data_IF_150399173755
#
_entry.id   IF_150399173755
#
_cell.length_a   1.000
_cell.length_b   1.000
_cell.length_c   1.000
_cell.angle_alpha   90.00
_cell.angle_beta   90.00
_cell.angle_gamma   90.00
#
_symmetry.space_group_name_H-M   'P 1'
#
loop_
_entity.id
_entity.type
_entity.pdbx_description
1 polymer ?
#
# COMPACT_ATOMS: atom_id res chain seq x y z
N UNK A 1 -44.39 -38.80 -56.23
CA UNK A 1 -43.92 -37.45 -56.48
C UNK A 1 -42.78 -37.26 -56.13
N UNK A 2 -41.61 -38.11 -56.78
CA UNK A 2 -40.41 -37.34 -57.27
C UNK A 2 -39.65 -36.25 -56.87
N UNK A 3 -38.59 -36.42 -56.68
CA UNK A 3 -36.96 -35.79 -57.20
C UNK A 3 -35.93 -36.79 -56.01
N UNK A 4 -34.86 -36.97 -56.88
CA UNK A 4 -33.64 -37.22 -56.51
C UNK A 4 -32.62 -35.99 -56.10
N UNK A 5 -31.28 -37.10 -55.61
CA UNK A 5 -30.30 -36.41 -54.84
C UNK A 5 -28.89 -35.63 -55.84
N UNK A 6 -28.05 -34.69 -55.37
CA UNK A 6 -26.97 -35.27 -55.27
C UNK A 6 -25.48 -35.33 -53.96
N UNK A 7 -24.50 -36.11 -53.33
CA UNK A 7 -23.26 -35.87 -53.62
C UNK A 7 -22.26 -34.77 -52.66
N UNK A 8 -21.92 -35.38 -51.60
CA UNK A 8 -20.66 -34.23 -51.69
C UNK A 8 -19.65 -34.71 -49.85
N UNK A 9 -18.92 -35.76 -50.69
CA UNK A 9 -18.06 -35.70 -49.46
C UNK A 9 -16.61 -34.99 -49.74
N UNK A 10 -16.53 -34.10 -48.64
CA UNK A 10 -15.20 -33.70 -48.11
C UNK A 10 -14.35 -33.76 -46.89
N UNK A 11 -13.91 -34.54 -46.28
CA UNK A 11 -12.65 -34.62 -45.21
C UNK A 11 -11.95 -33.56 -45.12
N UNK A 12 -12.18 -32.72 -44.69
CA UNK A 12 -10.83 -31.71 -44.81
C UNK A 12 -10.30 -31.26 -42.94
N UNK A 13 -9.60 -32.16 -42.85
CA UNK A 13 -8.58 -31.95 -41.80
C UNK A 13 -8.40 -30.47 -41.19
N UNK A 14 -8.92 -29.81 -40.65
CA UNK A 14 -9.20 -28.32 -39.44
C UNK A 14 -7.31 -29.02 -38.49
N UNK A 15 -6.25 -29.07 -39.09
CA UNK A 15 -5.34 -28.55 -38.08
C UNK A 15 -5.65 -26.95 -37.09
N UNK A 16 -5.83 -27.13 -35.93
CA UNK A 16 -5.56 -26.57 -34.78
C UNK A 16 -4.05 -26.29 -34.58
N UNK A 17 -3.91 -24.98 -35.22
CA UNK A 17 -2.49 -24.15 -34.30
C UNK A 17 -2.78 -23.91 -33.22
N UNK A 18 -2.66 -24.21 -32.31
CA UNK A 18 -2.49 -24.04 -31.00
C UNK A 18 -1.89 -22.89 -30.82
N UNK A 19 -1.58 -21.45 -31.03
CA UNK A 19 -1.11 -20.06 -30.72
C UNK A 19 -0.93 -20.87 -28.82
N UNK A 20 0.08 -21.19 -28.62
CA UNK A 20 0.46 -20.74 -26.97
C UNK A 20 1.15 -19.06 -26.97
N UNK A 21 0.47 -18.26 -26.94
CA UNK A 21 0.68 -16.94 -26.18
C UNK A 21 1.49 -16.63 -24.85
N UNK A 22 2.40 -17.08 -24.54
CA UNK A 22 3.55 -16.77 -23.35
C UNK A 22 3.03 -15.39 -22.78
N UNK A 23 2.33 -15.70 -22.02
CA UNK A 23 1.57 -14.83 -20.71
C UNK A 23 2.57 -14.58 -20.16
N UNK A 24 4.36 -14.34 -20.03
CA UNK A 24 5.12 -13.82 -19.32
C UNK A 24 4.55 -12.24 -18.72
N UNK A 25 4.11 -12.39 -16.84
CA UNK A 25 4.29 -11.41 -16.76
C UNK A 25 4.67 -10.54 -16.92
N UNK A 26 4.68 -8.69 -17.26
CA UNK A 26 5.42 -7.73 -17.10
C UNK A 26 6.05 -7.82 -16.07
N UNK A 27 7.67 -7.86 -15.72
CA UNK A 27 8.40 -7.32 -14.89
C UNK A 27 7.70 -5.82 -14.24
N UNK A 28 7.09 -5.70 -13.42
CA UNK A 28 7.18 -4.83 -12.73
C UNK A 28 7.83 -3.46 -12.52
N UNK A 29 8.38 -2.47 -13.80
CA UNK A 29 9.57 -1.98 -13.81
C UNK A 29 9.76 -1.25 -12.08
N UNK A 30 10.50 -1.21 -11.19
CA UNK A 30 10.62 -0.60 -9.83
C UNK A 30 10.17 1.05 -10.08
N UNK A 31 9.38 1.76 -9.22
CA UNK A 31 8.72 3.37 -9.99
C UNK A 31 10.15 3.91 -9.85
N UNK A 32 10.11 4.89 -10.67
CA UNK A 32 11.09 5.84 -10.44
C UNK A 32 12.15 6.30 -9.15
N UNK A 33 10.88 6.58 -8.43
CA UNK A 33 11.12 7.12 -7.07
C UNK A 33 11.38 5.75 -6.20
N UNK A 34 11.86 4.64 -5.88
CA UNK A 34 12.12 3.52 -5.55
C UNK A 34 13.08 3.88 -4.45
N UNK A 35 12.96 4.01 -2.81
CA UNK A 35 13.62 3.99 -1.87
C UNK A 35 13.48 3.10 -0.94
N UNK A 36 14.42 2.96 0.33
CA UNK A 36 14.74 2.07 1.04
C UNK A 36 14.35 3.00 2.53
N UNK A 37 13.79 2.30 3.15
CA UNK A 37 13.41 3.25 4.95
C UNK A 37 14.66 2.74 5.51
N UNK A 38 15.23 3.91 5.97
CA UNK A 38 15.72 4.84 7.26
C UNK A 38 14.90 4.78 8.39
N UNK A 39 15.44 4.41 9.47
CA UNK A 39 14.88 3.94 10.05
C UNK A 39 15.65 4.50 11.75
N UNK A 40 14.24 5.46 12.38
CA UNK A 40 15.35 6.08 13.95
C UNK A 40 14.23 5.46 15.60
N UNK A 41 15.27 5.05 16.20
CA UNK A 41 14.35 4.41 17.56
C UNK A 41 13.97 5.21 17.96
N UNK A 42 12.62 5.34 18.67
CA UNK A 42 12.53 6.35 19.57
C UNK A 42 13.08 5.79 20.84
N UNK A 43 12.50 6.76 21.94
CA UNK A 43 13.24 6.57 23.13
C UNK A 43 12.48 5.51 24.05
N UNK A 44 12.95 5.15 24.91
CA UNK A 44 12.43 3.96 25.68
C UNK A 44 10.69 4.12 26.36
N UNK A 45 10.45 3.02 25.89
CA UNK A 45 8.95 2.78 26.27
C UNK A 45 8.13 4.25 24.86
N UNK A 46 8.60 4.59 24.12
CA UNK A 46 7.72 4.91 22.96
C UNK A 46 7.99 4.20 21.73
N UNK A 47 7.09 4.27 21.10
CA UNK A 47 7.36 3.92 19.11
C UNK A 47 6.60 5.45 18.58
N UNK A 48 6.97 4.96 16.97
CA UNK A 48 6.22 5.91 16.13
C UNK A 48 4.77 5.79 16.24
N UNK A 49 4.18 7.13 16.29
CA UNK A 49 2.48 7.07 16.30
C UNK A 49 2.33 7.91 15.19
N UNK A 50 1.28 7.78 14.07
CA UNK A 50 0.64 8.90 13.50
C UNK A 50 -0.27 9.73 14.48
N UNK A 51 -0.43 11.00 14.54
CA UNK A 51 -1.13 11.61 15.53
C UNK A 51 -2.24 12.92 15.18
N UNK A 52 -3.17 13.26 15.34
CA UNK A 52 -4.06 14.09 14.72
C UNK A 52 -3.55 15.13 15.10
N UNK A 53 -3.18 16.52 14.61
CA UNK A 53 -3.42 17.36 14.69
C UNK A 53 -4.49 18.32 14.90
N UNK A 54 -4.20 19.09 16.11
CA UNK A 54 -5.47 19.85 17.01
C UNK A 54 -5.88 20.99 16.76
N UNK A 55 -5.10 21.80 15.75
CA UNK A 55 -5.23 23.07 15.49
C UNK A 55 -5.56 23.78 14.58
N UNK A 56 -5.05 22.64 13.24
CA UNK A 56 -5.38 22.43 11.52
C UNK A 56 -5.45 21.18 11.14
N UNK A 57 -6.39 21.40 10.01
CA UNK A 57 -6.21 19.50 9.46
C UNK A 57 -4.63 19.04 9.01
N UNK A 58 -5.01 17.76 9.14
CA UNK A 58 -3.81 17.04 9.15
C UNK A 58 -3.43 15.80 10.36
N UNK A 59 -2.40 15.18 9.85
CA UNK A 59 -1.62 14.08 11.03
C UNK A 59 0.00 14.37 11.05
N UNK A 60 0.16 13.60 11.89
CA UNK A 60 2.15 14.00 11.75
C UNK A 60 2.46 12.61 12.43
N UNK A 61 3.67 11.96 12.13
CA UNK A 61 4.31 11.06 12.50
C UNK A 61 5.26 11.40 13.82
N UNK A 62 5.25 10.81 15.37
CA UNK A 62 5.93 11.48 16.13
C UNK A 62 6.39 10.19 16.71
N UNK A 63 7.75 10.02 17.96
CA UNK A 63 7.92 9.14 18.75
C UNK A 63 6.97 9.74 19.79
N UNK A 64 6.17 8.34 20.54
CA UNK A 64 5.35 8.99 22.00
C UNK A 64 5.20 7.52 22.78
N UNK A 65 4.52 7.74 23.40
CA UNK A 65 4.34 6.90 24.63
C UNK A 65 2.82 5.76 23.85
N UNK A 66 2.90 4.96 23.85
CA UNK A 66 1.25 4.17 23.40
C UNK A 66 -0.11 4.68 24.07
N UNK A 67 0.18 5.16 25.60
CA UNK A 67 -1.31 5.17 26.18
C UNK A 67 -1.79 7.15 25.88
N UNK A 68 -0.57 7.96 25.60
CA UNK A 68 -0.83 9.25 24.98
C UNK A 68 -1.11 9.29 23.43
N UNK A 69 -0.42 8.74 22.45
CA UNK A 69 -0.77 8.37 20.82
C UNK A 69 -1.69 7.77 21.04
N UNK A 70 -3.05 6.76 22.06
CA UNK A 70 -3.81 6.68 22.07
C UNK A 70 -5.01 7.31 22.64
N UNK A 71 -4.54 7.82 23.75
CA UNK A 71 -5.67 9.22 24.24
C UNK A 71 -5.84 10.36 23.09
N UNK A 72 -4.49 10.85 22.17
CA UNK A 72 -5.27 11.70 21.00
C UNK A 72 -5.83 11.14 20.14
N UNK A 73 -5.66 10.01 19.66
CA UNK A 73 -6.36 9.55 18.56
C UNK A 73 -8.07 9.40 19.34
N UNK A 74 -7.92 9.00 20.48
CA UNK A 74 -9.58 9.09 20.72
C UNK A 74 -10.33 10.18 21.68
N UNK A 75 -9.31 11.00 22.11
CA UNK A 75 -10.09 12.43 22.13
C UNK A 75 -10.50 13.25 20.82
N UNK A 76 -9.87 13.47 19.74
CA UNK A 76 -9.56 13.32 18.33
C UNK A 76 -10.80 12.87 17.70
N UNK A 77 -11.37 11.46 18.07
CA UNK A 77 -12.44 11.14 17.56
C UNK A 77 -13.95 11.63 18.13
N UNK A 78 -13.49 12.04 19.17
CA UNK A 78 -14.89 12.75 19.94
C UNK A 78 -15.51 14.33 19.10
N UNK A 79 -14.45 15.02 18.76
CA UNK A 79 -14.89 16.24 18.18
C UNK A 79 -15.63 16.40 16.87
N UNK A 80 -16.18 17.55 16.97
CA UNK A 80 -16.98 17.39 15.99
C UNK A 80 -16.75 18.44 14.75
N UNK A 81 -15.06 18.50 14.47
CA UNK A 81 -15.01 19.15 13.16
C UNK A 81 -14.08 18.52 12.67
N UNK A 82 -12.87 19.28 12.04
CA UNK A 82 -11.49 18.41 11.08
C UNK A 82 -10.77 17.88 12.31
N UNK A 83 -10.85 18.15 13.40
CA UNK A 83 -10.04 16.89 14.65
C UNK A 83 -10.38 15.61 14.53
N UNK A 84 -11.22 15.38 14.49
CA UNK A 84 -12.04 13.96 14.27
C UNK A 84 -11.81 13.45 12.82
N UNK A 85 -11.69 13.97 11.96
CA UNK A 85 -11.39 13.67 10.40
C UNK A 85 -9.80 13.31 10.66
N UNK A 86 -8.93 14.09 11.22
CA UNK A 86 -7.50 14.01 11.61
C UNK A 86 -6.95 12.76 12.36
N UNK A 87 -8.18 12.33 13.48
CA UNK A 87 -8.11 11.26 14.25
C UNK A 87 -8.44 9.92 13.48
N UNK A 88 -9.47 10.22 12.53
CA UNK A 88 -9.65 8.71 11.97
C UNK A 88 -8.29 8.48 11.14
N UNK A 89 -7.47 9.97 10.35
CA UNK A 89 -7.31 9.82 9.66
C UNK A 89 -5.41 9.01 10.14
N UNK A 90 -5.38 9.66 10.96
CA UNK A 90 -4.54 9.16 11.98
C UNK A 90 -4.15 7.85 12.34
N UNK A 91 -5.27 7.37 12.82
CA UNK A 91 -5.58 5.55 13.26
C UNK A 91 -5.47 4.59 11.57
N UNK A 92 -6.36 5.10 10.62
CA UNK A 92 -6.12 4.52 9.28
C UNK A 92 -4.31 4.44 9.37
N UNK A 93 -3.82 5.47 9.03
CA UNK A 93 -2.27 5.58 8.61
C UNK A 93 -1.57 4.79 9.82
N UNK A 94 -2.32 4.11 10.89
CA UNK A 94 -1.43 3.20 12.05
C UNK A 94 -1.84 1.81 11.58
N UNK A 95 -2.59 1.90 11.05
CA UNK A 95 -3.24 0.88 10.77
C UNK A 95 -2.54 0.04 9.19
N UNK A 96 -2.20 1.04 8.54
CA UNK A 96 -1.31 0.86 7.06
C UNK A 96 -0.12 0.23 7.87
N UNK A 97 0.66 0.96 8.50
CA UNK A 97 1.74 1.12 8.63
C UNK A 97 2.56 -0.84 9.69
N UNK A 98 1.15 -1.08 10.32
CA UNK A 98 1.62 -2.18 10.81
C UNK A 98 1.76 -3.61 10.25
N UNK A 99 1.48 -3.44 8.88
CA UNK A 99 2.20 -4.35 7.99
C UNK A 99 3.73 -4.08 7.33
N UNK A 100 4.42 -3.12 7.64
CA UNK A 100 5.10 -2.39 7.12
C UNK A 100 6.63 -2.89 8.03
N UNK A 101 7.58 -3.41 6.90
CA UNK A 101 8.85 -3.80 7.35
C UNK A 101 9.86 -2.99 6.73
N UNK A 102 11.33 -2.95 7.34
CA UNK A 102 12.28 -1.97 6.35
C UNK A 102 12.78 -2.53 5.12
N UNK A 103 12.10 -3.47 4.75
CA UNK A 103 12.11 -4.74 3.55
C UNK A 103 11.05 -4.03 2.49
N UNK A 104 10.15 -3.17 3.11
CA UNK A 104 8.83 -2.94 2.64
C UNK A 104 9.49 -2.09 1.45
N UNK A 105 9.38 -2.28 0.35
CA UNK A 105 9.58 -0.66 -0.69
C UNK A 105 8.82 0.53 -0.67
N UNK A 106 9.17 1.78 -0.86
CA UNK A 106 8.97 2.71 -0.25
C UNK A 106 8.80 3.98 -1.51
N UNK A 107 8.46 4.89 -1.28
CA UNK A 107 8.75 5.87 -2.17
C UNK A 107 9.74 7.23 -1.62
N UNK A 108 10.51 8.15 -2.19
CA UNK A 108 11.32 8.67 -1.31
C UNK A 108 10.44 10.00 -0.86
N UNK A 109 10.82 10.24 0.40
CA UNK A 109 9.74 11.19 0.96
C UNK A 109 8.73 10.96 1.99
N UNK A 110 8.33 9.49 1.83
CA UNK A 110 6.99 8.86 2.84
C UNK A 110 7.73 9.06 4.17
N UNK A 111 7.25 9.14 4.99
CA UNK A 111 7.03 8.77 6.33
C UNK A 111 6.38 7.60 6.93
N UNK A 112 6.46 6.99 7.44
CA UNK A 112 5.91 5.72 8.38
C UNK A 112 6.58 5.23 9.68
N UNK A 113 5.58 4.53 10.64
CA UNK A 113 5.72 3.60 11.43
C UNK A 113 6.43 2.98 10.86
N UNK A 114 7.20 2.10 10.99
CA UNK A 114 7.90 1.07 10.15
C UNK A 114 8.24 -0.27 11.65
N UNK A 115 7.59 -0.87 11.75
CA UNK A 115 7.42 -1.66 12.96
C UNK A 115 7.98 -1.13 14.42
N UNK A 116 7.55 0.26 14.62
CA UNK A 116 6.95 0.83 15.85
C UNK A 116 8.75 2.28 15.41
N UNK A 117 9.30 1.92 14.78
CA UNK A 117 10.19 3.38 14.35
C UNK A 117 9.74 4.14 13.46
N UNK A 118 10.60 5.24 13.87
CA UNK A 118 10.65 6.46 12.94
C UNK A 118 11.18 6.03 12.08
N UNK A 119 10.42 6.07 10.52
CA UNK A 119 10.86 5.60 9.12
C UNK A 119 10.78 6.95 8.36
N UNK A 120 11.56 7.28 7.23
CA UNK A 120 11.85 7.86 6.73
C UNK A 120 12.31 7.42 5.00
N UNK A 121 11.71 6.86 4.34
CA UNK A 121 12.45 6.22 3.02
C UNK A 121 13.29 7.36 2.26
N UNK A 122 14.44 7.14 1.65
CA UNK A 122 15.15 7.59 1.29
C UNK A 122 15.93 7.32 -0.11
N UNK A 123 16.49 8.13 -0.64
CA UNK A 123 16.89 7.28 -2.30
C UNK A 123 18.16 6.43 -1.89
N UNK A 124 17.51 5.41 -2.63
CA UNK A 124 19.16 4.22 -2.69
C UNK A 124 20.51 5.09 -3.08
N UNK A 125 21.57 4.82 -2.37
CA UNK A 125 22.66 5.56 -2.37
C UNK A 125 23.32 4.36 -3.50
N UNK A 126 23.31 4.89 -5.13
CA UNK A 126 23.52 4.48 -6.29
C UNK A 126 25.10 4.34 -6.01
#
# INVERSE_FOLDING_TARGET
MKRLPPVGHALLTGATLAVTVALAPPAAAAPADAGHWQTLSCDKGQAAYWEPLNHTPGIFLQCDRPDDAASAVTTGMMATRFERENAIAAQLQQDHDLTLGIETPCRVGDLASVSGRFGQCVADPR
#
